data_IF_476966866382
#
_entry.id   IF_476966866382
#
_cell.length_a   1.000
_cell.length_b   1.000
_cell.length_c   1.000
_cell.angle_alpha   90.00
_cell.angle_beta   90.00
_cell.angle_gamma   90.00
#
_symmetry.space_group_name_H-M   'P 1'
#
loop_
_entity.id
_entity.type
_entity.pdbx_description
1 polymer ?
#
# COMPACT_ATOMS: atom_id res chain seq x y z
N UNK A 1 12.94 -9.27 5.22
CA UNK A 1 11.74 -8.55 5.41
C UNK A 1 11.69 -7.03 4.68
N UNK A 2 10.64 -6.50 3.60
CA UNK A 2 10.56 -5.19 3.49
C UNK A 2 10.35 -4.34 4.09
N UNK A 3 11.02 -3.04 4.15
CA UNK A 3 10.24 -2.04 4.48
C UNK A 3 10.14 -0.72 3.47
N UNK A 4 9.32 -0.43 3.27
CA UNK A 4 8.46 0.72 2.59
C UNK A 4 8.10 2.00 3.48
N UNK A 5 8.92 3.35 2.93
CA UNK A 5 8.54 4.60 3.81
C UNK A 5 7.36 5.40 2.78
N UNK A 6 6.02 5.39 2.78
CA UNK A 6 5.43 5.95 1.33
C UNK A 6 4.23 7.02 1.41
N UNK A 7 4.14 7.80 0.91
CA UNK A 7 2.92 8.55 0.70
C UNK A 7 2.42 9.10 -0.25
N UNK A 8 0.55 9.56 0.27
CA UNK A 8 0.25 9.27 -1.02
C UNK A 8 -0.15 11.03 -1.45
N UNK A 9 -0.40 11.27 -2.66
CA UNK A 9 -0.47 12.74 -3.42
C UNK A 9 -1.26 12.74 -3.91
N UNK A 10 -2.54 13.65 -4.16
CA UNK A 10 -3.74 13.77 -4.70
C UNK A 10 -3.51 15.22 -5.29
N UNK A 11 -4.46 15.87 -6.18
CA UNK A 11 -4.63 17.23 -6.53
C UNK A 11 -5.16 18.43 -5.69
N UNK A 12 -6.10 16.82 -5.13
CA UNK A 12 -7.11 17.57 -3.58
C UNK A 12 -6.43 17.32 -2.64
N UNK A 13 -5.28 16.44 -1.99
CA UNK A 13 -4.38 16.72 -0.88
C UNK A 13 -3.82 17.96 -1.06
N UNK A 14 -3.73 18.67 0.01
CA UNK A 14 -2.58 19.39 0.78
C UNK A 14 -1.41 18.98 1.18
N UNK A 15 -0.42 19.27 0.65
CA UNK A 15 0.92 18.69 1.23
C UNK A 15 1.78 18.60 2.33
N UNK A 16 0.97 19.65 3.57
CA UNK A 16 1.06 19.27 4.81
C UNK A 16 -0.05 18.77 5.75
N UNK A 17 -1.59 18.37 4.54
CA UNK A 17 -2.32 17.62 5.39
C UNK A 17 -2.14 15.84 5.96
N UNK A 18 -2.90 15.52 7.15
CA UNK A 18 -2.84 13.91 7.50
C UNK A 18 -2.36 13.06 6.51
N UNK A 19 -3.55 13.27 5.26
CA UNK A 19 -3.72 12.34 4.35
C UNK A 19 -2.19 12.24 3.16
N UNK A 20 -1.43 13.57 3.14
CA UNK A 20 -0.11 13.53 2.81
C UNK A 20 0.78 12.85 3.91
N UNK A 21 0.87 12.74 4.76
CA UNK A 21 1.89 12.21 5.87
C UNK A 21 2.26 10.90 5.63
N UNK A 22 3.66 10.81 5.73
CA UNK A 22 4.28 9.18 5.55
C UNK A 22 3.53 8.25 6.06
N UNK A 23 3.39 7.18 5.60
CA UNK A 23 3.16 5.46 6.21
C UNK A 23 3.95 4.85 6.04
N UNK A 24 4.47 4.30 7.24
CA UNK A 24 5.50 2.57 6.97
C UNK A 24 4.60 1.69 7.17
N UNK A 25 5.31 0.77 6.00
CA UNK A 25 4.84 -0.87 5.76
C UNK A 25 5.74 -1.49 6.25
N UNK A 26 5.68 -2.63 6.97
CA UNK A 26 6.73 -3.63 6.86
C UNK A 26 5.69 -4.93 6.18
N UNK A 27 6.67 -6.23 5.81
CA UNK A 27 6.47 -6.97 4.79
C UNK A 27 7.03 -8.32 4.92
N UNK A 28 6.50 -9.39 5.35
CA UNK A 28 7.37 -10.71 5.37
C UNK A 28 6.57 -11.76 4.58
N UNK A 29 6.72 -12.21 3.33
CA UNK A 29 5.84 -13.16 2.69
C UNK A 29 4.68 -12.92 2.46
N UNK A 30 3.58 -13.27 2.11
CA UNK A 30 2.14 -13.08 2.20
C UNK A 30 2.06 -13.36 3.58
N UNK A 31 2.96 -13.79 4.53
CA UNK A 31 1.88 -13.58 6.06
C UNK A 31 1.69 -12.80 6.63
N UNK A 32 2.61 -11.94 6.59
CA UNK A 32 3.33 -10.96 7.71
C UNK A 32 3.00 -9.55 6.83
N UNK A 33 1.94 -8.55 7.43
CA UNK A 33 2.32 -7.12 7.55
C UNK A 33 2.17 -6.56 8.48
N UNK A 34 2.80 -5.30 8.61
CA UNK A 34 2.87 -4.09 9.62
C UNK A 34 2.67 -2.62 8.92
N UNK A 35 1.25 -1.80 9.08
CA UNK A 35 1.33 -0.48 8.73
C UNK A 35 1.27 0.15 9.76
N UNK A 36 1.77 1.38 10.01
CA UNK A 36 2.36 2.62 10.50
C UNK A 36 1.49 4.01 10.15
N UNK A 37 -0.10 4.21 10.75
CA UNK A 37 0.08 5.68 9.88
C UNK A 37 0.53 6.31 10.69
N UNK A 38 0.99 7.87 10.42
CA UNK A 38 1.05 8.87 11.51
C UNK A 38 -0.26 9.22 12.41
N UNK A 39 0.32 9.66 13.75
CA UNK A 39 -0.63 10.08 14.50
C UNK A 39 -1.57 11.24 14.47
N UNK A 40 -3.14 11.23 14.15
CA UNK A 40 -4.10 12.69 13.92
C UNK A 40 -4.84 12.99 15.50
N UNK A 41 -4.22 13.58 16.67
CA UNK A 41 -4.55 13.43 17.75
C UNK A 41 -6.16 14.13 18.16
N UNK A 42 -6.41 15.18 16.74
CA UNK A 42 -7.50 15.83 16.92
C UNK A 42 -8.55 15.01 16.92
N UNK A 43 -8.51 14.29 15.78
CA UNK A 43 -9.49 13.14 15.01
C UNK A 43 -9.27 11.78 16.48
N UNK A 44 -8.62 11.71 17.51
CA UNK A 44 -8.23 10.60 18.27
C UNK A 44 -7.94 9.11 17.56
N UNK A 45 -7.34 9.36 16.47
CA UNK A 45 -6.11 8.41 15.74
C UNK A 45 -5.20 8.42 15.64
N UNK A 46 -4.90 7.21 16.08
CA UNK A 46 -3.47 6.68 15.49
C UNK A 46 -3.03 5.10 15.32
N UNK A 47 -3.35 4.96 14.18
CA UNK A 47 -3.56 3.55 13.51
C UNK A 47 -2.58 3.03 13.12
N UNK A 48 -2.08 1.61 13.71
CA UNK A 48 -1.38 0.04 13.59
C UNK A 48 -2.55 -0.68 13.24
N UNK A 49 -1.87 -1.14 11.91
CA UNK A 49 -2.33 -2.48 11.31
C UNK A 49 -1.26 -3.51 11.59
N UNK A 50 -2.12 -4.63 11.83
CA UNK A 50 -1.32 -5.95 12.44
C UNK A 50 -1.91 -7.51 11.58
N UNK A 51 -1.18 -7.55 10.63
CA UNK A 51 -1.48 -8.97 9.94
C UNK A 51 -0.55 -10.30 10.25
N UNK A 52 -1.22 -11.21 10.67
CA UNK A 52 -0.28 -12.38 11.00
C UNK A 52 -1.21 -13.18 10.31
N UNK A 53 -1.52 -13.81 9.09
CA UNK A 53 -2.24 -15.18 8.26
C UNK A 53 -2.36 -16.19 9.63
N UNK A 54 -3.76 -16.27 9.87
CA UNK A 54 -5.30 -16.03 9.17
C UNK A 54 -5.66 -14.59 10.09
N UNK A 55 -5.04 -14.23 10.70
CA UNK A 55 -5.25 -13.03 11.61
C UNK A 55 -5.07 -11.60 11.37
N UNK A 56 -6.41 -10.69 11.31
CA UNK A 56 -5.67 -8.92 11.53
C UNK A 56 -5.85 -8.11 12.20
N UNK A 57 -5.53 -7.57 12.94
CA UNK A 57 -5.88 -6.70 13.79
C UNK A 57 -5.81 -5.13 13.65
N UNK A 58 -6.92 -4.18 13.00
CA UNK A 58 -6.66 -2.68 13.23
C UNK A 58 -6.87 -1.75 14.46
N UNK A 59 -5.93 -1.38 15.04
CA UNK A 59 -5.10 -0.96 16.56
C UNK A 59 -5.09 0.34 16.35
N UNK A 60 -6.39 1.23 17.55
CA UNK A 60 -6.01 2.29 17.62
C UNK A 60 -4.83 2.79 18.96
N UNK A 61 -3.51 3.31 18.96
CA UNK A 61 -2.56 3.41 19.74
C UNK A 61 -2.78 4.26 20.41
N UNK A 62 -3.48 5.52 20.54
CA UNK A 62 -4.51 6.72 21.64
C UNK A 62 -5.38 6.38 22.80
N UNK A 63 -6.40 4.80 22.42
CA UNK A 63 -6.84 4.40 23.43
C UNK A 63 -7.19 3.20 23.33
N UNK A 64 -5.58 2.41 22.91
CA UNK A 64 -5.73 1.26 22.89
C UNK A 64 -6.81 -0.01 22.65
N UNK A 65 -7.90 0.67 21.51
CA UNK A 65 -8.53 -0.47 21.03
C UNK A 65 -7.95 -1.31 20.06
N UNK A 66 -8.37 -2.15 19.32
CA UNK A 66 -8.19 -3.23 18.46
C UNK A 66 -9.60 -3.77 18.24
N UNK A 67 -9.36 -3.83 16.69
CA UNK A 67 -10.32 -5.02 15.93
C UNK A 67 -10.09 -6.27 15.21
N UNK A 68 -10.23 -7.24 15.73
CA UNK A 68 -9.57 -8.21 15.55
C UNK A 68 -10.42 -9.07 14.16
N UNK A 69 -10.34 -9.45 13.27
CA UNK A 69 -10.63 -10.13 11.95
C UNK A 69 -9.75 -11.41 11.81
N UNK A 70 -10.63 -12.59 11.74
CA UNK A 70 -9.61 -13.81 11.24
C UNK A 70 -10.16 -13.58 9.92
N UNK A 71 -9.38 -14.43 8.94
CA UNK A 71 -10.11 -14.96 7.73
C UNK A 71 -10.07 -16.00 7.42
N UNK A 72 -11.39 -16.94 7.57
CA UNK A 72 -11.68 -18.57 7.85
C UNK A 72 -11.41 -18.53 6.26
N UNK A 73 -10.65 -18.39 5.08
CA UNK A 73 -10.30 -18.87 4.50
C UNK A 73 -8.98 -19.52 3.96
N UNK A 74 -8.70 -20.73 3.12
CA UNK A 74 -7.38 -21.63 3.33
C UNK A 74 -6.70 -21.06 2.35
N UNK A 75 -6.65 -19.73 1.63
CA UNK A 75 -5.62 -19.18 0.84
C UNK A 75 -5.90 -17.27 0.85
N UNK A 76 -6.42 -17.00 2.59
CA UNK A 76 -5.59 -16.17 2.84
C UNK A 76 -4.30 -15.70 2.61
N UNK A 77 -4.16 -14.39 3.09
CA UNK A 77 -2.79 -13.82 2.35
C UNK A 77 -2.78 -12.17 2.69
N UNK A 78 -1.81 -12.39 3.75
CA UNK A 78 -1.56 -10.64 3.75
C UNK A 78 -1.09 -9.67 2.71
N UNK A 79 -2.26 -8.95 2.35
CA UNK A 79 -2.09 -8.22 1.07
C UNK A 79 -2.06 -6.58 2.08
N UNK A 80 -1.55 -6.01 1.07
CA UNK A 80 -1.09 -4.35 1.30
C UNK A 80 -1.86 -4.16 -0.19
N UNK A 81 -3.12 -4.03 -0.87
CA UNK A 81 -3.04 -3.19 -1.80
C UNK A 81 -2.85 -1.89 -2.28
N UNK A 82 -2.14 -1.34 -3.06
CA UNK A 82 -1.88 0.06 -3.28
C UNK A 82 -3.23 0.63 -3.99
N UNK A 83 -4.12 0.07 -4.63
CA UNK A 83 -5.41 0.15 -5.42
C UNK A 83 -6.51 -0.35 -4.32
N UNK A 84 -6.88 0.25 -4.10
CA UNK A 84 -8.65 0.07 -3.19
C UNK A 84 -9.70 0.50 -3.53
N UNK A 85 -10.57 -0.54 -4.56
CA UNK A 85 -11.94 -0.18 -5.43
C UNK A 85 -12.74 -1.28 -4.31
N UNK A 86 -13.38 -0.43 -4.01
CA UNK A 86 -14.97 -0.90 -3.70
C UNK A 86 -15.65 -1.28 -4.53
N UNK A 87 -15.90 -2.94 -4.50
CA UNK A 87 -16.56 -3.53 -5.65
C UNK A 87 -18.35 -3.47 -5.32
N UNK A 88 -19.00 -2.81 -5.85
CA UNK A 88 -20.36 -3.00 -5.93
C UNK A 88 -20.35 -4.49 -6.06
N UNK A 89 -21.61 -4.79 -5.21
CA UNK A 89 -22.13 -6.56 -5.47
C UNK A 89 -22.52 -6.67 -6.29
N UNK A 90 -22.06 -7.67 -7.24
CA UNK A 90 -22.56 -8.19 -8.36
C UNK A 90 -22.56 -7.69 -9.77
N UNK A 91 -21.94 -6.64 -9.93
CA UNK A 91 -21.20 -6.24 -10.82
C UNK A 91 -19.52 -6.42 -11.35
N UNK A 92 -19.68 -6.84 -12.53
CA UNK A 92 -18.28 -7.02 -13.27
C UNK A 92 -17.34 -6.01 -12.48
N UNK A 93 -16.51 -6.34 -12.52
CA UNK A 93 -15.37 -4.94 -11.64
C UNK A 93 -14.38 -4.86 -13.63
N UNK A 94 -14.71 -3.37 -13.37
CA UNK A 94 -13.63 -2.75 -14.76
C UNK A 94 -12.63 -2.83 -14.22
N UNK A 95 -12.35 -2.45 -12.84
CA UNK A 95 -10.29 -2.24 -13.38
C UNK A 95 -10.24 -3.87 -12.63
N UNK A 96 -10.26 -4.70 -13.26
CA UNK A 96 -9.86 -6.48 -12.47
C UNK A 96 -8.44 -6.35 -12.90
N UNK A 97 -7.57 -5.46 -13.57
CA UNK A 97 -5.98 -5.66 -14.24
C UNK A 97 -5.82 -5.05 -13.14
N UNK A 98 -5.95 -4.32 -12.23
CA UNK A 98 -5.87 -2.77 -10.73
C UNK A 98 -5.60 -3.86 -9.93
N UNK A 99 -6.56 -4.93 -9.44
CA UNK A 99 -6.82 -5.47 -8.23
C UNK A 99 -5.54 -6.07 -7.62
N UNK A 100 -4.57 -6.46 -8.75
CA UNK A 100 -3.50 -7.45 -7.57
C UNK A 100 -2.08 -6.35 -7.83
N UNK A 101 -1.86 -5.08 -7.83
CA UNK A 101 -0.72 -4.67 -7.71
C UNK A 101 -0.97 -4.16 -6.36
N UNK A 102 0.03 -4.79 -5.35
CA UNK A 102 0.13 -4.60 -3.96
C UNK A 102 1.57 -4.04 -3.73
N UNK A 103 1.72 -3.46 -2.64
CA UNK A 103 3.15 -3.44 -1.68
C UNK A 103 4.24 -4.24 -2.32
N UNK A 104 5.33 -4.51 -2.19
CA UNK A 104 6.86 -4.88 -2.67
C UNK A 104 6.64 -6.00 -3.95
N UNK A 105 5.38 -5.90 -5.19
CA UNK A 105 4.41 -6.54 -5.91
C UNK A 105 4.53 -5.94 -7.09
N UNK A 106 4.93 -4.24 -7.11
CA UNK A 106 4.33 -3.34 -8.05
C UNK A 106 5.36 -3.41 -9.38
N UNK A 107 6.71 -3.82 -9.41
CA UNK A 107 7.87 -4.38 -10.91
C UNK A 107 7.04 -5.40 -11.29
N UNK A 108 6.74 -6.25 -10.21
CA UNK A 108 7.00 -7.61 -10.95
C UNK A 108 5.37 -7.63 -11.74
N UNK A 109 4.67 -6.88 -11.03
CA UNK A 109 2.82 -7.23 -10.86
C UNK A 109 2.99 -6.35 -12.82
N UNK A 110 3.68 -5.13 -12.90
CA UNK A 110 3.88 -4.46 -14.45
C UNK A 110 4.48 -5.23 -15.35
N UNK A 111 5.78 -5.55 -14.65
CA UNK A 111 6.06 -7.05 -16.05
C UNK A 111 5.57 -8.06 -16.77
N UNK A 112 4.72 -8.82 -15.49
CA UNK A 112 3.56 -9.75 -15.67
C UNK A 112 2.75 -9.41 -16.67
N UNK A 113 2.03 -8.26 -16.65
CA UNK A 113 0.46 -7.49 -17.37
C UNK A 113 1.42 -7.04 -18.96
N UNK A 114 2.86 -7.31 -19.13
CA UNK A 114 3.36 -6.81 -20.36
C UNK A 114 3.33 -5.40 -20.24
N UNK A 115 3.44 -4.74 -19.23
CA UNK A 115 3.23 -3.09 -19.38
C UNK A 115 3.78 -2.42 -20.35
N UNK A 116 3.56 -1.09 -21.03
CA UNK A 116 4.22 -0.42 -22.14
C UNK A 116 5.16 0.48 -21.17
N UNK A 117 6.46 0.02 -21.69
CA UNK A 117 7.18 1.07 -21.62
C UNK A 117 7.18 2.24 -22.35
N UNK A 118 7.17 3.36 -21.49
CA UNK A 118 7.45 4.84 -21.85
C UNK A 118 8.34 5.16 -21.97
N UNK A 119 9.62 5.03 -21.93
CA UNK A 119 11.05 5.55 -21.64
C UNK A 119 11.11 6.37 -20.08
N UNK A 120 12.83 7.25 -20.02
CA UNK A 120 12.72 7.88 -18.97
C UNK A 120 11.75 9.01 -18.80
N UNK A 121 11.27 9.30 -17.34
CA UNK A 121 10.82 10.13 -16.77
C UNK A 121 11.41 10.24 -15.62
N UNK A 122 11.20 11.69 -15.46
CA UNK A 122 12.18 12.48 -14.12
C UNK A 122 10.87 12.28 -12.92
N UNK A 123 11.70 11.95 -11.64
CA UNK A 123 10.88 11.95 -10.61
C UNK A 123 11.79 13.16 -9.49
N UNK A 124 11.58 14.56 -9.67
CA UNK A 124 11.95 15.39 -8.77
C UNK A 124 14.28 15.14 -9.98
N UNK A 125 14.66 15.00 -9.62
CA UNK A 125 16.10 14.70 -9.78
C UNK A 125 16.62 13.53 -10.44
N UNK A 126 15.58 12.93 -10.46
CA UNK A 126 15.81 11.67 -10.56
C UNK A 126 15.65 11.22 -11.81
N UNK A 127 16.06 10.33 -12.83
CA UNK A 127 15.48 9.89 -13.75
C UNK A 127 14.80 8.21 -13.30
N UNK A 128 13.88 8.05 -13.88
CA UNK A 128 13.07 6.89 -13.54
C UNK A 128 12.52 5.94 -14.78
N UNK A 129 12.65 4.49 -14.88
CA UNK A 129 12.24 4.26 -16.23
C UNK A 129 10.76 3.97 -15.94
N UNK A 130 9.95 4.34 -16.77
CA UNK A 130 8.31 4.53 -16.78
C UNK A 130 7.43 2.88 -17.42
N UNK A 131 6.66 2.38 -16.51
CA UNK A 131 6.13 1.63 -17.24
C UNK A 131 4.92 1.54 -16.87
N UNK A 132 3.55 1.70 -17.93
CA UNK A 132 2.29 2.00 -18.04
C UNK A 132 1.40 0.66 -18.33
N UNK A 133 0.64 0.66 -17.69
CA UNK A 133 -0.68 -0.27 -17.46
C UNK A 133 -2.29 0.61 -17.83
N UNK A 134 -2.86 0.27 -18.63
CA UNK A 134 -4.45 0.82 -18.92
C UNK A 134 -5.20 -0.66 -19.32
N UNK A 135 -6.53 0.25 -18.41
CA UNK A 135 -7.66 -0.34 -18.63
C UNK A 135 -9.03 0.29 -18.50
N UNK A 136 -9.60 0.34 -18.73
CA UNK A 136 -11.16 0.63 -19.28
C UNK A 136 -10.30 2.10 -19.18
N UNK A 137 -10.86 3.06 -18.36
CA UNK A 137 -10.74 4.69 -18.03
C UNK A 137 -9.55 4.92 -17.20
N UNK A 138 -9.22 3.94 -16.61
CA UNK A 138 -7.81 4.16 -15.60
C UNK A 138 -6.42 3.91 -16.20
N UNK A 139 -5.49 4.44 -16.06
CA UNK A 139 -3.82 4.22 -16.08
C UNK A 139 -2.84 4.26 -15.28
N UNK A 140 -2.30 3.15 -14.88
CA UNK A 140 -1.75 3.41 -14.08
C UNK A 140 0.16 3.32 -14.33
N UNK A 141 1.41 4.01 -14.10
CA UNK A 141 2.29 4.61 -14.32
C UNK A 141 3.22 4.27 -13.25
N UNK A 142 4.28 3.26 -13.18
CA UNK A 142 4.58 2.97 -12.50
C UNK A 142 6.59 3.45 -13.01
N UNK A 143 6.86 4.21 -11.99
CA UNK A 143 8.11 4.75 -12.20
C UNK A 143 9.12 4.04 -11.49
N UNK A 144 10.76 3.64 -12.18
CA UNK A 144 11.50 2.58 -10.92
C UNK A 144 12.95 3.19 -11.59
N UNK A 145 13.27 3.20 -10.25
CA UNK A 145 14.82 3.38 -10.70
C UNK A 145 15.86 2.65 -11.11
N UNK A 146 16.79 3.00 -12.44
CA UNK A 146 16.69 1.95 -13.24
C UNK A 146 18.34 1.21 -12.52
N UNK A 147 18.88 1.73 -11.27
CA UNK A 147 19.81 1.46 -10.80
C UNK A 147 19.86 0.49 -9.92
N UNK A 148 18.51 0.47 -9.34
CA UNK A 148 18.41 -0.13 -7.87
C UNK A 148 17.19 -1.62 -8.39
N UNK A 149 16.18 -1.21 -9.41
CA UNK A 149 15.00 -1.55 -9.94
C UNK A 149 14.04 -1.62 -8.97
N UNK A 150 13.75 -0.37 -8.16
CA UNK A 150 12.81 -0.28 -7.11
C UNK A 150 11.84 0.84 -7.41
N UNK A 151 10.63 0.15 -7.13
CA UNK A 151 9.47 1.40 -6.96
C UNK A 151 9.88 3.19 -6.37
N UNK A 152 10.06 4.09 -7.19
CA UNK A 152 10.11 5.50 -6.69
C UNK A 152 8.70 5.84 -7.01
N UNK A 153 7.89 5.86 -8.00
CA UNK A 153 6.39 6.59 -7.33
C UNK A 153 5.48 5.84 -8.54
N UNK A 154 4.08 6.21 -8.32
CA UNK A 154 3.09 5.15 -9.04
C UNK A 154 1.94 6.21 -9.33
N UNK A 155 1.59 6.62 -10.74
CA UNK A 155 1.17 7.61 -10.68
C UNK A 155 -0.19 6.73 -10.95
N UNK A 156 -2.03 7.28 -11.15
CA UNK A 156 -2.85 6.91 -11.66
C UNK A 156 -3.28 7.58 -12.13
N UNK A 157 -4.41 7.58 -13.09
CA UNK A 157 -5.03 8.28 -13.92
C UNK A 157 -6.56 8.14 -13.87
N UNK A 158 -7.82 8.60 -13.90
CA UNK A 158 -9.01 8.35 -14.05
C UNK A 158 -9.21 9.23 -15.03
N UNK A 159 -10.00 9.19 -16.50
CA UNK A 159 -10.56 9.59 -17.49
C UNK A 159 -9.49 10.04 -18.24
N UNK A 160 -7.75 10.05 -18.28
CA UNK A 160 -7.06 10.90 -18.64
C UNK A 160 -6.78 12.25 -17.57
N UNK A 161 -7.47 12.46 -16.75
CA UNK A 161 -7.19 13.25 -15.17
C UNK A 161 -6.38 12.21 -14.47
N UNK A 162 -5.12 13.19 -13.23
CA UNK A 162 -4.81 12.58 -12.12
C UNK A 162 -5.84 12.30 -10.96
N UNK A 163 -5.61 11.13 -10.74
CA UNK A 163 -6.52 11.03 -9.79
C UNK A 163 -5.64 10.69 -8.77
N UNK A 164 -4.14 10.24 -7.78
CA UNK A 164 -3.54 10.68 -7.24
C UNK A 164 -2.59 9.70 -7.48
N UNK A 165 -1.17 9.36 -6.86
CA UNK A 165 0.06 9.25 -6.72
C UNK A 165 0.39 8.46 -5.51
N UNK A 166 1.37 7.50 -4.99
CA UNK A 166 2.25 7.28 -4.80
C UNK A 166 3.55 7.30 -4.56
N UNK A 167 4.05 7.98 -3.48
CA UNK A 167 5.74 8.08 -3.85
C UNK A 167 6.02 7.38 -2.46
N UNK A 168 7.35 6.41 -2.81
CA UNK A 168 7.47 5.80 -2.32
C UNK A 168 8.95 6.49 -1.59
N UNK A 169 9.00 6.85 -0.32
CA UNK A 169 10.40 7.92 -0.08
C UNK A 169 11.78 6.81 0.78
N UNK A 170 11.29 5.64 0.86
CA UNK A 170 12.60 4.82 1.06
C UNK A 170 12.09 3.61 0.65
N UNK A 171 12.76 2.42 0.08
CA UNK A 171 12.40 1.21 -0.30
C UNK A 171 13.48 0.08 0.24
N UNK A 172 13.42 -0.65 1.21
CA UNK A 172 14.40 -1.04 1.61
C UNK A 172 13.72 -2.56 1.92
N UNK A 173 14.94 -3.42 1.39
CA UNK A 173 14.59 -5.38 1.12
C UNK A 173 15.81 -5.85 1.95
N UNK A 174 15.44 -7.27 2.21
CA UNK A 174 16.34 -8.17 2.61
C UNK A 174 16.86 -7.51 3.69
N UNK A 175 16.17 -6.92 4.73
CA UNK A 175 16.24 -6.45 6.24
C UNK A 175 15.90 -8.12 7.10
N UNK A 176 16.45 -8.07 7.85
CA UNK A 176 16.34 -9.59 9.06
C UNK A 176 15.24 -9.19 9.07
N UNK A 177 14.55 -10.76 9.62
CA UNK A 177 13.11 -10.78 9.82
C UNK A 177 13.07 -10.52 11.68
N UNK A 178 12.67 -9.74 12.09
CA UNK A 178 12.20 -9.13 13.65
C UNK A 178 10.44 -9.00 13.76
N UNK A 179 10.33 -10.73 14.57
CA UNK A 179 8.77 -10.79 14.93
C UNK A 179 8.01 -10.11 15.98
N UNK A 180 8.95 -8.88 16.86
CA UNK A 180 8.46 -8.24 17.76
C UNK A 180 7.76 -7.32 17.20
N UNK A 181 8.12 -6.69 15.56
CA UNK A 181 7.34 -5.81 15.00
C UNK A 181 5.77 -6.62 14.37
N UNK A 182 5.62 -7.50 14.62
CA UNK A 182 4.62 -8.33 14.21
C UNK A 182 3.54 -8.62 15.97
N UNK A 183 4.25 -8.44 17.39
CA UNK A 183 3.45 -8.64 18.09
C UNK A 183 2.85 -7.85 18.58
N UNK A 184 1.05 -8.17 18.98
CA UNK A 184 0.68 -7.36 19.53
C UNK A 184 0.81 -6.44 21.19
N UNK A 185 0.56 -5.53 21.27
CA UNK A 185 0.60 -4.31 22.40
C UNK A 185 0.37 -4.75 23.39
N UNK A 186 0.61 -4.87 24.35
CA UNK A 186 0.20 -5.20 26.16
C UNK A 186 -0.94 -4.27 26.14
N UNK A 187 -2.17 -4.85 26.95
CA UNK A 187 -3.25 -4.09 27.41
C UNK A 187 -4.37 -3.38 26.41
N UNK A 188 -4.29 -4.08 25.27
CA UNK A 188 -5.17 -4.17 24.09
C UNK A 188 -6.78 -4.13 24.03
N UNK A 189 -7.99 -3.69 24.24
CA UNK A 189 -9.40 -4.18 24.34
C UNK A 189 -9.58 -4.48 22.97
N UNK A 190 -9.66 -5.88 22.87
CA UNK A 190 -9.93 -6.44 21.27
C UNK A 190 -11.18 -6.79 21.56
N UNK A 191 -11.82 -6.29 20.28
CA UNK A 191 -13.32 -6.37 19.88
C UNK A 191 -13.60 -7.28 18.52
N UNK A 192 -14.32 -8.44 18.61
CA UNK A 192 -14.70 -9.11 17.27
C UNK A 192 -15.28 -8.58 16.93
N UNK A 193 -15.69 -8.68 15.36
CA UNK A 193 -16.64 -8.75 14.77
C UNK A 193 -18.03 -9.57 15.11
N UNK A 194 -19.16 -8.72 14.94
CA UNK A 194 -20.30 -9.18 15.09
C UNK A 194 -21.40 -10.20 13.78
#
# INVERSE_FOLDING_TARGET
MTKIVFRRMSPDIAPDSFAAKPRTLYRVTDKYSRIEEPPHPEQGIHFLVITREPDSWTINLLDKTARHVTDPGPTFSARTPIIWVPKPSGQPDPDKEFQDPEFVNEVRFFRLHKARDMGLRKVEEKDCNALAIKSGGREAILLVDPATDKPVQMDFTKDEKPDFSIRHLSYETDLPFDPSLFELLPGLKITEPK
#
